data_IF_766428647557
#
_entry.id   IF_766428647557
#
_cell.length_a   1.000
_cell.length_b   1.000
_cell.length_c   1.000
_cell.angle_alpha   90.00
_cell.angle_beta   90.00
_cell.angle_gamma   90.00
#
_symmetry.space_group_name_H-M   'P 1'
#
loop_
_entity.id
_entity.type
_entity.pdbx_description
1 polymer ?
#
# COMPACT_ATOMS: atom_id res chain seq x y z
N UNK A 1 -28.04 -15.26 0.47
CA UNK A 1 -26.97 -16.15 0.52
C UNK A 1 -25.43 -15.70 0.04
N UNK A 2 -25.23 -16.28 0.91
CA UNK A 2 -22.81 -15.71 0.47
C UNK A 2 -22.59 -16.19 -0.90
N UNK A 3 -21.86 -15.23 -1.45
CA UNK A 3 -21.54 -15.70 -3.39
C UNK A 3 -20.42 -16.12 -3.12
N UNK A 4 -19.64 -17.33 -3.76
CA UNK A 4 -19.10 -17.91 -3.61
C UNK A 4 -17.44 -17.39 -3.93
N UNK A 5 -16.37 -17.36 -3.64
CA UNK A 5 -15.55 -16.61 -3.87
C UNK A 5 -14.67 -17.35 -5.14
N UNK A 6 -14.07 -17.00 -5.75
CA UNK A 6 -13.38 -17.71 -7.61
C UNK A 6 -11.94 -17.26 -7.04
N UNK A 7 -11.39 -15.59 -7.12
CA UNK A 7 -10.38 -15.35 -6.18
C UNK A 7 -10.26 -14.13 -6.02
N UNK A 8 -9.04 -14.15 -5.37
CA UNK A 8 -8.21 -12.91 -4.78
C UNK A 8 -7.31 -12.65 -5.41
N UNK A 9 -7.40 -10.86 -5.90
CA UNK A 9 -6.42 -10.04 -7.16
C UNK A 9 -6.31 -9.51 -5.61
N UNK A 10 -4.56 -9.16 -5.48
CA UNK A 10 -3.99 -8.23 -4.80
C UNK A 10 -3.02 -7.21 -5.28
N UNK A 11 -3.64 -5.99 -5.26
CA UNK A 11 -2.61 -5.15 -6.27
C UNK A 11 -2.41 -3.75 -5.51
N UNK A 12 -1.22 -3.10 -6.04
CA UNK A 12 -0.68 -1.62 -5.59
C UNK A 12 -0.98 -0.42 -6.83
N UNK A 13 -1.90 -0.17 -6.58
CA UNK A 13 -1.97 1.01 -7.77
C UNK A 13 -2.05 2.74 -7.18
N UNK A 14 -0.99 3.32 -7.60
CA UNK A 14 -1.47 4.85 -7.39
C UNK A 14 -2.88 5.33 -7.07
N UNK A 15 -3.27 6.02 -5.82
CA UNK A 15 -4.13 6.43 -5.65
C UNK A 15 -4.82 7.49 -6.69
N UNK A 16 -6.28 7.53 -6.96
CA UNK A 16 -6.71 8.46 -8.19
C UNK A 16 -5.90 8.08 -9.58
N UNK A 17 -5.69 6.92 -9.53
CA UNK A 17 -4.89 7.02 -10.93
C UNK A 17 -4.69 5.52 -11.73
N UNK A 18 -6.02 5.26 -11.50
CA UNK A 18 -6.47 3.31 -11.64
C UNK A 18 -6.90 3.46 -13.08
N UNK A 19 -6.43 2.76 -14.29
CA UNK A 19 -6.72 2.36 -15.51
C UNK A 19 -6.73 1.45 -16.12
N UNK A 20 -7.10 0.99 -17.44
CA UNK A 20 -7.20 -0.35 -17.71
C UNK A 20 -5.31 -0.94 -17.98
N UNK A 21 -4.79 -0.46 -18.42
CA UNK A 21 -3.32 -0.23 -18.39
C UNK A 21 -2.66 -1.73 -17.42
N UNK A 22 -1.23 -2.06 -18.19
CA UNK A 22 -0.81 -3.12 -16.65
C UNK A 22 -0.65 -2.21 -15.39
N UNK A 23 -0.63 -3.13 -14.12
CA UNK A 23 -1.11 -4.15 -14.07
C UNK A 23 -2.55 -4.56 -13.59
N UNK A 24 -3.25 -3.68 -13.84
CA UNK A 24 -4.97 -3.28 -13.60
C UNK A 24 -5.83 -4.47 -14.93
N UNK A 25 -5.29 -3.94 -15.94
CA UNK A 25 -6.24 -4.85 -16.92
C UNK A 25 -5.60 -6.40 -16.93
N UNK A 26 -4.76 -7.12 -16.96
CA UNK A 26 -4.19 -8.24 -16.98
C UNK A 26 -4.89 -8.76 -16.14
N UNK A 27 -4.34 -8.39 -14.62
CA UNK A 27 -5.25 -9.10 -13.01
C UNK A 27 -6.29 -9.25 -13.26
N UNK A 28 -7.04 -8.00 -13.60
CA UNK A 28 -8.47 -8.29 -13.33
C UNK A 28 -9.17 -9.26 -14.77
N UNK A 29 -8.89 -8.77 -16.05
CA UNK A 29 -9.39 -9.60 -16.81
C UNK A 29 -9.04 -11.19 -17.03
N UNK A 30 -8.51 -11.60 -16.09
CA UNK A 30 -8.36 -13.60 -16.19
C UNK A 30 -9.45 -13.23 -14.88
N UNK A 31 -9.76 -12.87 -14.32
CA UNK A 31 -11.47 -13.01 -13.71
C UNK A 31 -12.54 -12.99 -14.35
N UNK A 32 -12.25 -12.10 -15.24
CA UNK A 32 -13.58 -11.74 -15.85
C UNK A 32 -13.95 -10.27 -15.34
N UNK A 33 -13.88 -9.90 -14.54
CA UNK A 33 -14.11 -8.58 -13.92
C UNK A 33 -14.17 -7.40 -14.49
N UNK A 34 -15.26 -6.42 -14.53
CA UNK A 34 -15.21 -5.45 -15.57
C UNK A 34 -14.45 -4.02 -14.74
N UNK A 35 -13.42 -4.02 -15.72
CA UNK A 35 -11.86 -3.30 -15.36
C UNK A 35 -12.43 -1.74 -14.83
N UNK A 36 -13.54 -1.09 -16.06
CA UNK A 36 -14.13 0.01 -15.93
C UNK A 36 -14.21 0.63 -14.54
N UNK A 37 -15.49 -0.06 -14.18
CA UNK A 37 -16.06 -0.38 -13.21
C UNK A 37 -15.22 -0.16 -12.04
N UNK A 38 -14.45 -1.34 -11.94
CA UNK A 38 -13.27 -1.20 -10.70
C UNK A 38 -12.42 -0.11 -10.64
N UNK A 39 -11.93 0.59 -11.64
CA UNK A 39 -11.32 2.00 -11.92
C UNK A 39 -12.06 2.98 -11.58
N UNK A 40 -12.95 2.97 -11.69
CA UNK A 40 -14.08 4.31 -11.34
C UNK A 40 -14.14 4.39 -10.14
N UNK A 41 -14.71 3.31 -9.45
CA UNK A 41 -14.84 2.96 -8.11
C UNK A 41 -13.57 3.14 -6.97
N UNK A 42 -12.51 2.65 -7.71
CA UNK A 42 -11.12 2.97 -6.59
C UNK A 42 -11.18 4.02 -6.45
N UNK A 43 -11.02 4.99 -8.48
CA UNK A 43 -10.54 6.66 -8.23
C UNK A 43 -11.33 7.55 -7.33
N UNK A 44 -12.44 7.14 -7.17
CA UNK A 44 -13.38 7.80 -6.56
C UNK A 44 -13.13 7.85 -4.89
N UNK A 45 -12.49 6.35 -4.47
CA UNK A 45 -12.78 5.80 -2.90
C UNK A 45 -11.05 6.33 -2.94
N UNK A 46 -10.45 6.58 -3.36
CA UNK A 46 -8.71 7.05 -3.22
C UNK A 46 -8.74 8.63 -3.64
N UNK A 47 -9.13 9.55 -4.12
CA UNK A 47 -9.37 10.59 -5.09
C UNK A 47 -8.22 11.72 -3.48
N UNK A 48 -9.10 11.73 -2.79
CA UNK A 48 -8.22 12.16 -0.91
C UNK A 48 -6.67 11.80 -0.92
N UNK A 49 -6.52 10.45 -1.57
CA UNK A 49 -5.10 10.19 -0.92
C UNK A 49 -3.89 10.42 -2.32
N UNK A 50 -4.66 11.14 -3.38
CA UNK A 50 -3.94 11.47 -4.51
C UNK A 50 -2.20 11.51 -4.07
N UNK A 51 -0.99 10.88 -4.52
CA UNK A 51 -0.11 10.73 -4.37
C UNK A 51 0.58 9.52 -3.87
N UNK A 52 -0.60 8.83 -3.01
CA UNK A 52 0.23 7.61 -2.58
C UNK A 52 -0.01 6.51 -3.60
N UNK A 53 0.74 5.45 -3.39
CA UNK A 53 0.27 4.32 -3.44
C UNK A 53 -0.53 3.38 -2.50
N UNK A 54 -1.66 2.61 -3.03
CA UNK A 54 -2.56 2.31 -2.21
C UNK A 54 -2.55 0.48 -2.43
N UNK A 55 -2.72 -0.22 -1.52
CA UNK A 55 -2.23 -1.66 -1.73
C UNK A 55 -4.22 -1.92 -1.84
N UNK A 56 -4.47 -2.42 -2.81
CA UNK A 56 -5.95 -3.34 -2.68
C UNK A 56 -6.24 -5.08 -2.58
N UNK A 57 -7.47 -5.49 -1.94
CA UNK A 57 -7.58 -6.34 -2.52
C UNK A 57 -9.15 -6.70 -2.59
N UNK A 58 -9.04 -7.67 -4.01
CA UNK A 58 -9.93 -7.41 -4.71
C UNK A 58 -10.41 -8.91 -4.59
N UNK A 59 -12.14 -9.31 -4.28
CA UNK A 59 -12.44 -10.50 -4.06
C UNK A 59 -13.68 -10.49 -5.25
N UNK A 60 -13.12 -12.04 -6.16
CA UNK A 60 -14.37 -11.85 -7.43
C UNK A 60 -14.98 -13.09 -6.54
N UNK A 61 -16.25 -12.76 -7.43
CA UNK A 61 -17.10 -14.09 -7.02
C UNK A 61 -17.82 -15.03 -8.19
N UNK A 62 -17.92 -16.00 -8.04
CA UNK A 62 -18.47 -16.92 -9.00
C UNK A 62 -19.38 -15.99 -9.93
N UNK A 63 -20.32 -15.03 -10.01
CA UNK A 63 -21.11 -14.63 -10.85
C UNK A 63 -20.33 -13.19 -11.45
N UNK A 64 -19.27 -13.31 -11.57
CA UNK A 64 -18.18 -12.05 -12.10
C UNK A 64 -18.59 -10.64 -11.22
N UNK A 65 -19.09 -10.64 -10.46
CA UNK A 65 -18.98 -9.60 -9.35
C UNK A 65 -17.94 -9.42 -8.78
N UNK A 66 -17.74 -8.14 -7.82
CA UNK A 66 -16.67 -7.81 -7.12
C UNK A 66 -16.45 -7.18 -6.12
N UNK A 67 -16.25 -7.47 -4.91
CA UNK A 67 -15.86 -6.35 -4.06
C UNK A 67 -14.47 -5.85 -3.64
N UNK A 68 -14.03 -4.79 -3.00
CA UNK A 68 -12.34 -4.91 -2.84
C UNK A 68 -12.63 -3.97 -1.42
N UNK A 69 -11.11 -3.68 -0.87
CA UNK A 69 -10.68 -3.14 -0.05
C UNK A 69 -9.96 -2.52 -0.17
N UNK A 70 -9.80 -1.19 0.02
CA UNK A 70 -8.25 -0.25 0.47
C UNK A 70 -7.61 -0.96 1.39
N UNK A 71 -6.52 -0.95 1.81
CA UNK A 71 -5.58 -0.62 3.08
C UNK A 71 -4.71 0.85 3.40
N UNK A 72 -3.95 0.48 4.13
CA UNK A 72 -3.09 1.74 4.10
C UNK A 72 -2.09 1.50 3.56
N UNK A 73 -1.60 2.97 2.81
CA UNK A 73 -0.41 3.10 2.10
C UNK A 73 0.90 1.92 2.47
N UNK A 74 1.87 1.42 1.83
CA UNK A 74 3.05 0.33 2.31
C UNK A 74 3.79 1.02 3.06
N UNK A 75 4.35 0.75 3.98
CA UNK A 75 4.96 1.41 5.06
C UNK A 75 6.89 1.98 4.38
N UNK A 76 6.79 1.29 3.61
CA UNK A 76 8.49 1.77 2.16
C UNK A 76 7.41 3.08 1.53
N UNK A 77 6.41 3.25 0.80
CA UNK A 77 6.15 4.22 0.36
C UNK A 77 5.49 5.66 1.06
N UNK A 78 5.10 5.26 2.42
CA UNK A 78 5.40 6.47 3.59
C UNK A 78 6.98 6.87 3.70
N UNK A 79 7.64 6.16 4.31
CA UNK A 79 8.91 6.78 4.73
C UNK A 79 9.28 7.01 3.29
N UNK A 80 9.58 6.91 2.39
CA UNK A 80 10.11 7.60 0.67
C UNK A 80 9.40 9.31 0.81
N UNK A 81 8.21 8.96 1.09
CA UNK A 81 7.57 10.47 1.36
C UNK A 81 7.95 11.24 2.42
N UNK A 82 7.71 10.89 3.16
CA UNK A 82 8.64 11.20 4.58
C UNK A 82 10.02 12.25 3.98
N UNK A 83 10.69 11.40 3.48
CA UNK A 83 11.82 11.78 3.22
C UNK A 83 12.28 12.68 1.84
N UNK A 84 10.79 12.64 1.25
CA UNK A 84 11.16 13.46 0.21
C UNK A 84 11.84 12.52 -0.98
N UNK A 85 12.10 11.45 -0.71
CA UNK A 85 12.96 10.19 -1.54
C UNK A 85 12.34 9.48 -2.93
N UNK A 86 12.62 9.39 -3.97
CA UNK A 86 12.04 8.92 -5.05
C UNK A 86 12.14 7.37 -4.99
N UNK A 87 13.57 7.20 -4.87
CA UNK A 87 13.99 5.59 -4.74
C UNK A 87 14.66 5.38 -3.20
N UNK A 88 14.41 4.40 -2.84
CA UNK A 88 15.06 3.70 -1.63
C UNK A 88 17.03 2.77 -2.23
N UNK A 89 17.87 2.69 -1.07
CA UNK A 89 19.06 2.36 -1.05
C UNK A 89 18.81 0.67 -1.74
N UNK A 90 19.33 0.70 -3.00
CA UNK A 90 19.81 -0.76 -3.59
C UNK A 90 20.89 -1.43 -2.81
N UNK A 91 21.41 -0.50 -2.24
CA UNK A 91 22.20 -0.95 -1.09
C UNK A 91 22.46 -0.80 0.60
N UNK A 92 21.35 -1.18 1.24
CA UNK A 92 20.82 -0.67 2.67
C UNK A 92 21.79 -0.93 3.15
N UNK A 93 22.60 -1.95 3.28
CA UNK A 93 23.87 -2.30 4.10
C UNK A 93 25.00 -1.11 4.10
N UNK A 94 25.66 -0.95 2.81
CA UNK A 94 26.83 0.11 2.73
C UNK A 94 26.50 1.48 2.67
N UNK A 95 24.72 1.75 1.82
CA UNK A 95 24.93 3.14 1.47
C UNK A 95 23.11 3.40 1.94
N UNK A 96 23.66 4.38 3.14
CA UNK A 96 22.44 5.19 3.61
C UNK A 96 22.15 6.74 2.62
N UNK A 97 20.64 6.21 2.47
CA UNK A 97 20.09 7.56 1.74
C UNK A 97 19.34 8.49 2.50
N UNK A 98 19.33 8.25 3.73
CA UNK A 98 18.57 9.47 4.73
C UNK A 98 18.29 9.08 6.40
N UNK A 99 18.02 9.59 6.91
CA UNK A 99 17.59 9.26 8.33
C UNK A 99 15.95 9.54 8.85
N UNK A 100 15.42 8.54 9.51
CA UNK A 100 13.98 9.44 10.07
C UNK A 100 14.10 9.74 11.46
N UNK A 101 13.32 10.92 11.95
CA UNK A 101 13.44 10.90 13.31
C UNK A 101 12.33 10.09 13.95
N UNK A 102 12.35 10.07 15.39
CA UNK A 102 11.68 9.47 16.38
C UNK A 102 10.28 10.08 15.92
N UNK A 103 9.81 10.86 15.55
CA UNK A 103 8.54 11.50 15.53
C UNK A 103 7.89 11.39 13.68
N UNK A 104 8.77 11.60 12.80
CA UNK A 104 8.15 10.63 12.12
C UNK A 104 7.57 9.25 11.70
N UNK A 105 8.83 8.89 12.57
CA UNK A 105 8.57 6.84 12.70
C UNK A 105 7.01 7.17 13.22
N UNK A 106 6.50 7.96 14.42
CA UNK A 106 5.58 7.81 15.19
C UNK A 106 4.65 7.79 14.31
N UNK A 107 4.06 9.07 13.36
CA UNK A 107 3.44 9.46 12.41
C UNK A 107 3.23 8.55 11.16
N UNK A 108 4.26 7.82 10.82
CA UNK A 108 3.76 6.48 9.52
C UNK A 108 3.20 5.14 10.63
N UNK A 109 3.44 4.76 11.72
CA UNK A 109 3.15 3.93 12.60
C UNK A 109 1.41 4.04 12.93
N UNK A 110 1.69 5.63 13.36
CA UNK A 110 -0.06 5.68 13.51
C UNK A 110 -0.81 5.44 12.08
N UNK A 111 -0.42 5.91 11.23
CA UNK A 111 -1.09 6.42 9.97
C UNK A 111 -1.59 4.12 9.77
N UNK A 112 -0.17 3.29 9.25
CA UNK A 112 -0.12 2.64 9.26
C UNK A 112 -0.94 1.02 10.62
N UNK A 113 -1.05 1.54 11.94
CA UNK A 113 -1.73 1.12 12.67
C UNK A 113 -3.10 0.18 12.95
N UNK A 114 -3.77 0.97 11.89
CA UNK A 114 -5.22 0.00 11.27
C UNK A 114 -4.88 -1.36 10.68
N UNK A 115 -3.56 -1.40 9.98
CA UNK A 115 -3.47 -2.84 9.18
C UNK A 115 -2.03 -3.42 9.48
N UNK A 116 -1.70 -3.25 10.77
CA UNK A 116 -0.49 -3.73 11.67
C UNK A 116 -1.15 -4.66 12.87
N UNK A 117 -0.63 -5.68 13.41
CA UNK A 117 -0.64 -6.51 14.19
C UNK A 117 0.00 -6.19 15.00
N UNK A 118 0.51 -4.81 16.02
CA UNK A 118 1.01 -4.32 16.45
C UNK A 118 0.15 -4.25 18.08
N UNK A 119 0.45 -4.32 19.25
CA UNK A 119 0.03 -4.25 20.04
C UNK A 119 -0.13 -3.16 20.90
N UNK A 120 0.87 -1.90 20.37
CA UNK A 120 1.10 -0.68 20.91
C UNK A 120 1.85 0.28 19.98
N UNK A 121 1.57 1.18 20.27
CA UNK A 121 2.49 2.35 18.95
C UNK A 121 4.18 2.22 19.13
N UNK A 122 4.32 1.79 20.28
CA UNK A 122 5.99 1.29 20.12
C UNK A 122 6.10 0.31 19.26
N UNK A 123 5.46 -0.86 19.27
CA UNK A 123 5.40 -2.20 18.80
C UNK A 123 5.52 -1.53 17.22
N UNK A 124 4.39 -0.85 16.80
CA UNK A 124 4.18 -0.38 15.62
C UNK A 124 5.38 0.53 14.67
N UNK A 125 5.97 1.52 15.95
CA UNK A 125 7.28 1.77 15.22
C UNK A 125 8.24 1.11 15.14
N UNK A 126 8.54 0.06 16.13
CA UNK A 126 10.09 -1.06 15.73
C UNK A 126 10.01 -1.64 14.33
N UNK A 127 8.36 -2.19 13.58
CA UNK A 127 8.09 -2.34 12.96
C UNK A 127 8.51 -1.65 11.50
N UNK A 128 8.19 -0.35 11.73
CA UNK A 128 8.38 0.61 10.66
C UNK A 128 10.06 1.29 10.46
N UNK A 129 10.55 1.39 11.65
CA UNK A 129 11.69 1.35 12.33
C UNK A 129 12.36 0.16 10.84
N UNK A 130 12.27 -1.21 11.53
CA UNK A 130 12.94 -2.15 10.78
C UNK A 130 12.76 -2.04 8.73
N UNK A 131 11.19 -1.71 8.77
CA UNK A 131 11.26 -1.53 7.26
C UNK A 131 12.21 -0.46 6.64
N UNK A 132 12.38 0.20 7.45
CA UNK A 132 13.18 1.69 7.26
C UNK A 132 14.67 1.47 6.94
N UNK A 133 15.22 0.67 7.90
CA UNK A 133 16.39 -0.24 8.14
C UNK A 133 16.81 -1.15 6.48
N UNK A 134 15.84 -1.66 6.21
CA UNK A 134 16.17 -2.79 4.80
C UNK A 134 16.02 -1.67 3.88
N UNK A 135 15.33 -0.26 4.09
CA UNK A 135 15.59 0.69 2.42
C UNK A 135 17.17 1.38 2.88
N UNK A 136 18.14 1.23 3.77
CA UNK A 136 18.75 2.21 3.97
C UNK A 136 18.66 3.69 4.34
N UNK A 137 17.49 3.61 5.07
CA UNK A 137 17.41 4.42 5.81
C UNK A 137 17.38 4.63 7.66
N UNK A 138 18.47 5.25 8.10
CA UNK A 138 18.83 5.21 9.44
C UNK A 138 17.74 6.10 10.36
N UNK A 139 17.51 5.34 11.35
CA UNK A 139 16.33 5.81 12.40
C UNK A 139 16.63 5.94 13.43
N UNK A 140 16.36 7.49 14.31
CA UNK A 140 16.71 7.87 15.34
C UNK A 140 16.14 7.40 16.65
N UNK A 141 16.64 7.18 17.61
CA UNK A 141 16.20 6.57 19.18
C UNK A 141 15.68 7.91 19.73
#
# INVERSE_FOLDING_TARGET
>A
MAKKVTGIIKLQIPAGKATPAPPVGPALGQHSVNIMQFCKEYNARTEKQAGLIIPVVITVYQDSTFTFVTKTPPAAVLIKKALGLESASGKPNKQKVGTLTKAQVREIAEVKMPDLNAASIEAAMSMVAGTARSMGVLVEE
#
